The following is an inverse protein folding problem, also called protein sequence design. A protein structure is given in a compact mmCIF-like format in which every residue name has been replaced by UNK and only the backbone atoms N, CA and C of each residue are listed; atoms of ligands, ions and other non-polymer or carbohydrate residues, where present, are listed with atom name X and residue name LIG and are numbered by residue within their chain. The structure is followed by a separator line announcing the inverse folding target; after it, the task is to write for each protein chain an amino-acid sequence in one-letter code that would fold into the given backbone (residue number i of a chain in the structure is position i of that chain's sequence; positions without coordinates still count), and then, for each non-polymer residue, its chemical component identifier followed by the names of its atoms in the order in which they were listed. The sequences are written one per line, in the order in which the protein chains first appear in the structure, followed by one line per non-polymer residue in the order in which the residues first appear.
data_IF_371167802560
#
_entry.id   IF_371167802560
#
_cell.length_a   1.000
_cell.length_b   1.000
_cell.length_c   1.000
_cell.angle_alpha   90.00
_cell.angle_beta   90.00
_cell.angle_gamma   90.00
#
_symmetry.space_group_name_H-M   'P 1'
#
loop_
_entity.id
_entity.type
_entity.pdbx_description
1 polymer ?
#
# COMPACT_ATOMS: atom_id res chain seq x y z
N UNK A 1 6.28 6.40 -13.16
CA UNK A 1 7.46 6.71 -13.96
C UNK A 1 8.91 6.45 -13.70
N UNK A 2 9.85 5.66 -14.17
CA UNK A 2 11.42 5.45 -12.89
C UNK A 2 11.95 6.81 -12.76
N UNK A 3 12.05 7.97 -13.68
CA UNK A 3 12.24 9.08 -13.10
C UNK A 3 11.15 9.35 -11.19
N UNK A 4 10.26 9.05 -11.31
CA UNK A 4 9.56 9.24 -9.96
C UNK A 4 9.79 8.30 -8.93
N UNK A 5 10.86 7.40 -8.80
CA UNK A 5 11.56 6.88 -7.77
C UNK A 5 12.86 7.42 -7.62
N UNK A 6 12.95 7.76 -6.60
CA UNK A 6 13.81 8.83 -5.84
C UNK A 6 14.47 8.23 -4.50
N UNK A 7 15.46 8.92 -4.06
CA UNK A 7 16.16 9.05 -2.56
C UNK A 7 14.99 9.59 -1.79
N UNK A 8 14.54 8.15 -0.72
CA UNK A 8 13.73 9.17 0.53
C UNK A 8 14.76 9.77 1.60
N UNK A 9 14.26 10.75 2.08
CA UNK A 9 15.29 11.26 3.58
C UNK A 9 15.44 10.38 4.91
N UNK A 10 14.49 9.32 4.81
CA UNK A 10 14.63 8.35 5.77
C UNK A 10 15.29 7.05 5.41
N UNK A 11 16.06 7.00 4.20
CA UNK A 11 16.69 6.06 3.85
C UNK A 11 15.53 5.15 2.65
N UNK A 12 16.44 4.26 2.02
CA UNK A 12 15.90 3.62 0.64
C UNK A 12 15.23 4.36 -0.12
N UNK A 13 14.51 3.86 -1.26
CA UNK A 13 13.80 4.36 -2.36
C UNK A 13 12.28 4.91 -2.11
N UNK A 14 11.93 6.12 -2.59
CA UNK A 14 10.18 6.38 -2.66
C UNK A 14 9.91 7.19 -3.76
N UNK A 15 8.52 6.63 -3.93
CA UNK A 15 7.91 7.29 -5.10
C UNK A 15 7.53 8.23 -4.52
N UNK A 16 7.67 9.41 -5.67
CA UNK A 16 6.52 10.67 -5.71
C UNK A 16 6.36 10.93 -6.46
N UNK A 17 4.80 11.11 -6.16
CA UNK A 17 2.82 11.39 -6.72
C UNK A 17 3.02 12.50 -6.77
N UNK A 18 3.03 13.06 -7.92
CA UNK A 18 2.54 14.27 -8.32
C UNK A 18 0.63 14.24 -8.95
N UNK A 19 -0.48 14.26 -7.95
CA UNK A 19 -1.80 14.25 -8.47
C UNK A 19 -2.10 15.56 -9.42
N UNK A 20 -2.67 15.18 -10.36
CA UNK A 20 -2.67 16.22 -12.18
C UNK A 20 -4.35 17.17 -11.12
N UNK A 21 -4.81 16.54 -10.34
CA UNK A 21 -6.14 17.01 -10.47
C UNK A 21 -6.13 18.40 -9.72
N UNK A 22 -5.04 18.29 -7.99
CA UNK A 22 -5.01 19.31 -7.23
C UNK A 22 -3.61 19.50 -7.01
N UNK A 23 -2.62 18.90 -7.86
CA UNK A 23 -1.33 19.22 -7.26
C UNK A 23 -0.77 18.92 -5.69
N UNK A 24 -1.49 17.96 -5.93
CA UNK A 24 -0.81 17.49 -4.30
C UNK A 24 0.39 16.46 -4.77
N UNK A 25 1.58 16.32 -3.64
CA UNK A 25 2.05 15.09 -3.59
C UNK A 25 2.26 14.72 -2.53
N UNK A 26 2.20 13.11 -2.86
CA UNK A 26 2.60 12.20 -2.20
C UNK A 26 4.40 11.16 -2.42
N UNK A 27 4.37 10.96 -1.39
CA UNK A 27 5.76 10.25 -1.11
C UNK A 27 5.56 9.29 -0.44
N UNK A 28 5.62 7.82 -1.15
CA UNK A 28 5.46 6.39 -0.82
C UNK A 28 6.69 5.78 -1.17
N UNK A 29 7.38 5.76 0.60
CA UNK A 29 8.63 4.48 0.70
C UNK A 29 8.09 3.25 -0.39
N UNK A 30 8.92 3.12 -0.97
CA UNK A 30 9.33 1.57 -1.34
C UNK A 30 10.49 0.81 -0.70
N UNK A 31 9.43 -0.65 -0.47
CA UNK A 31 10.29 -1.87 -0.04
C UNK A 31 11.47 -2.06 -0.69
N UNK A 32 12.51 -2.98 -0.43
CA UNK A 32 13.63 -3.18 -1.03
C UNK A 32 13.18 -4.58 -1.98
N UNK A 33 12.59 -5.17 -1.25
CA UNK A 33 11.56 -6.58 -2.58
C UNK A 33 10.63 -5.60 -3.10
N UNK A 34 10.33 -4.65 -3.06
CA UNK A 34 9.26 -4.32 -4.40
C UNK A 34 10.15 -3.74 -5.60
N UNK A 35 11.76 -2.81 -4.90
CA UNK A 35 12.37 -2.68 -6.16
C UNK A 35 12.83 -3.72 -6.89
N UNK A 36 13.26 -4.86 -5.95
CA UNK A 36 13.84 -6.08 -6.69
C UNK A 36 12.66 -6.69 -7.75
N UNK A 37 11.27 -7.07 -7.48
CA UNK A 37 10.33 -6.89 -8.32
C UNK A 37 10.40 -6.37 -9.63
N UNK A 38 10.41 -4.95 -9.33
CA UNK A 38 10.31 -4.17 -10.70
C UNK A 38 11.20 -4.46 -11.14
N UNK A 39 12.48 -4.74 -10.87
CA UNK A 39 13.66 -4.46 -11.58
C UNK A 39 14.52 -3.08 -11.62
N UNK A 40 14.32 -2.54 -10.34
CA UNK A 40 14.65 -1.19 -10.08
C UNK A 40 16.41 -0.94 -10.81
N UNK A 41 16.88 -0.06 -11.35
CA UNK A 41 17.62 0.57 -12.07
C UNK A 41 17.75 2.02 -12.06
N UNK A 42 18.80 2.57 -11.51
CA UNK A 42 19.18 4.13 -11.71
C UNK A 42 18.90 4.71 -13.08
N UNK A 43 19.39 3.85 -14.17
CA UNK A 43 19.83 3.79 -15.61
C UNK A 43 18.26 4.16 -16.45
N UNK A 44 17.45 3.23 -15.71
CA UNK A 44 15.88 3.36 -16.49
C UNK A 44 15.73 4.15 -16.75
N UNK A 45 14.47 4.39 -17.61
CA UNK A 45 14.24 6.23 -17.61
C UNK A 45 12.36 5.47 -18.32
N UNK A 46 11.81 6.41 -18.41
CA UNK A 46 10.11 6.29 -18.71
C UNK A 46 9.56 5.52 -18.11
N UNK A 47 8.64 4.70 -18.53
CA UNK A 47 7.37 4.11 -17.85
C UNK A 47 7.79 2.65 -17.01
N UNK A 48 7.76 2.41 -15.98
CA UNK A 48 8.02 1.24 -15.09
C UNK A 48 7.33 0.12 -15.63
N UNK A 49 5.60 0.00 -15.86
CA UNK A 49 4.86 -0.73 -16.53
C UNK A 49 4.65 -0.59 -17.81
N UNK A 50 5.53 -1.19 -18.76
CA UNK A 50 5.53 -0.75 -20.38
C UNK A 50 4.65 -2.01 -20.78
N UNK A 51 3.80 -1.04 -21.82
CA UNK A 51 2.62 -1.83 -22.50
C UNK A 51 1.92 -2.25 -21.56
N UNK A 52 1.41 -1.77 -20.39
CA UNK A 52 0.50 -2.19 -19.62
C UNK A 52 -0.76 -0.89 -19.59
N UNK A 53 -2.20 -1.48 -20.07
CA UNK A 53 -3.08 -0.91 -20.78
C UNK A 53 -4.05 -0.84 -19.29
N UNK A 54 -4.87 0.03 -19.42
CA UNK A 54 -6.06 0.21 -18.08
C UNK A 54 -6.93 -1.02 -19.03
N UNK A 55 -7.07 -1.24 -19.78
CA UNK A 55 -8.20 -2.35 -20.09
C UNK A 55 -7.61 -3.44 -19.21
N UNK A 56 -6.50 -4.27 -19.30
CA UNK A 56 -5.53 -5.35 -18.46
C UNK A 56 -5.97 -5.47 -17.02
N UNK A 57 -6.62 -4.49 -16.67
CA UNK A 57 -7.50 -4.46 -14.95
C UNK A 57 -8.66 -5.60 -14.84
N UNK A 58 -9.53 -5.38 -16.29
CA UNK A 58 -10.76 -5.23 -16.94
C UNK A 58 -10.74 -7.31 -16.99
N UNK A 59 -10.04 -7.52 -18.20
CA UNK A 59 -9.90 -8.81 -18.90
C UNK A 59 -8.93 -9.40 -18.95
N UNK A 60 -7.93 -9.42 -19.31
CA UNK A 60 -6.30 -10.27 -18.90
C UNK A 60 -5.98 -10.64 -17.03
N UNK A 61 -6.92 -9.85 -16.42
CA UNK A 61 -6.46 -9.89 -14.61
C UNK A 61 -7.62 -10.54 -14.22
N UNK A 62 -9.04 -11.04 -14.99
CA UNK A 62 -10.33 -11.91 -14.67
C UNK A 62 -9.48 -13.48 -14.92
N UNK A 63 -9.11 -13.03 -16.36
CA UNK A 63 -8.44 -14.08 -16.79
C UNK A 63 -7.57 -14.92 -15.84
N UNK A 64 -6.90 -14.59 -15.69
CA UNK A 64 -5.46 -14.95 -14.76
C UNK A 64 -6.09 -15.37 -13.35
N UNK A 65 -7.07 -14.73 -12.75
CA UNK A 65 -7.45 -15.15 -11.10
C UNK A 65 -8.44 -16.74 -11.51
N UNK A 66 -9.35 -16.01 -12.77
CA UNK A 66 -10.31 -17.31 -12.69
C UNK A 66 -9.60 -18.88 -12.99
N UNK A 67 -8.06 -18.29 -13.69
CA UNK A 67 -7.33 -19.61 -13.58
C UNK A 67 -6.24 -19.99 -12.52
N UNK A 68 -6.58 -19.29 -11.78
CA UNK A 68 -5.59 -19.78 -10.26
C UNK A 68 -6.83 -20.46 -9.43
N UNK A 69 -8.54 -20.72 -9.83
CA UNK A 69 -9.17 -21.37 -9.16
C UNK A 69 -10.01 -20.15 -8.06
N UNK A 70 -9.72 -19.00 -8.38
CA UNK A 70 -10.13 -18.00 -7.44
C UNK A 70 -11.91 -17.35 -8.45
N UNK A 71 -12.86 -17.79 -7.29
CA UNK A 71 -14.46 -17.50 -7.82
C UNK A 71 -14.73 -16.33 -7.13
N UNK A 72 -13.70 -15.74 -6.54
CA UNK A 72 -14.24 -14.44 -5.92
C UNK A 72 -14.24 -12.78 -6.81
N UNK A 73 -15.08 -12.48 -6.88
CA UNK A 73 -14.43 -11.02 -7.64
C UNK A 73 -13.49 -9.70 -7.23
N UNK A 74 -11.99 -10.13 -7.57
CA UNK A 74 -11.03 -9.85 -7.15
C UNK A 74 -10.84 -8.48 -8.04
N UNK A 75 -10.59 -7.12 -7.57
CA UNK A 75 -9.92 -5.95 -7.91
C UNK A 75 -8.45 -5.59 -7.89
N UNK A 76 -8.34 -4.22 -8.05
CA UNK A 76 -7.09 -3.64 -7.96
C UNK A 76 -7.84 -3.20 -6.41
N UNK A 77 -8.51 -2.62 -6.26
CA UNK A 77 -9.29 -2.41 -4.91
C UNK A 77 -9.59 -3.32 -3.96
N UNK A 78 -9.84 -4.41 -4.19
CA UNK A 78 -9.19 -5.85 -3.59
C UNK A 78 -7.75 -5.66 -2.79
N UNK A 79 -6.89 -5.75 -3.50
CA UNK A 79 -5.49 -5.31 -3.58
C UNK A 79 -4.96 -4.47 -2.22
N UNK A 80 -5.57 -3.50 -2.95
CA UNK A 80 -5.26 -2.01 -2.18
C UNK A 80 -6.34 -2.06 -0.33
N UNK A 81 -7.36 -2.87 -0.58
CA UNK A 81 -7.92 -3.19 0.65
C UNK A 81 -7.09 -4.45 1.63
N UNK A 82 -6.47 -5.31 1.12
CA UNK A 82 -5.37 -6.07 1.48
C UNK A 82 -4.28 -5.34 1.96
N UNK A 83 -3.93 -4.98 1.66
CA UNK A 83 -2.87 -3.83 2.07
C UNK A 83 -3.04 -3.29 3.11
N UNK A 84 -4.02 -2.43 2.98
CA UNK A 84 -4.44 -1.46 3.94
C UNK A 84 -4.97 -2.43 5.72
N UNK A 85 -5.55 -3.81 5.16
CA UNK A 85 -5.77 -5.33 6.18
C UNK A 85 -4.70 -5.04 6.79
N UNK A 86 -3.97 -5.55 6.25
CA UNK A 86 -2.41 -6.58 6.48
C UNK A 86 -1.52 -5.40 7.02
N UNK A 87 -1.43 -3.84 7.08
CA UNK A 87 -0.71 -2.81 7.41
C UNK A 87 -1.60 -2.64 9.04
N UNK A 88 -2.68 -2.67 9.06
CA UNK A 88 -3.25 -3.09 10.39
C UNK A 88 -3.18 -3.86 11.58
N UNK A 89 -3.27 -5.45 10.62
CA UNK A 89 -2.78 -6.14 11.45
C UNK A 89 -0.80 -6.48 12.06
N UNK A 90 -0.56 -5.79 10.97
CA UNK A 90 0.78 -5.60 11.45
C UNK A 90 1.27 -4.62 12.67
N UNK A 91 0.14 -3.84 12.72
CA UNK A 91 0.26 -2.55 14.12
C UNK A 91 0.32 -1.71 13.32
N UNK A 92 0.21 -0.86 12.60
CA UNK A 92 0.89 0.12 11.70
C UNK A 92 -0.47 1.31 12.03
N UNK A 93 -0.03 2.17 12.48
CA UNK A 93 -1.05 3.20 12.54
C UNK A 93 -1.91 3.83 11.88
N UNK A 94 -3.05 4.03 11.97
CA UNK A 94 -4.54 4.62 11.08
C UNK A 94 -3.47 5.36 9.89
N UNK A 95 -2.76 6.53 10.71
CA UNK A 95 -2.91 8.14 9.65
C UNK A 95 -1.30 7.65 8.72
N UNK A 96 -0.46 6.73 9.45
CA UNK A 96 0.13 5.64 8.39
C UNK A 96 -0.33 5.53 7.20
N UNK A 97 -0.99 4.42 7.34
CA UNK A 97 -1.91 3.88 6.70
C UNK A 97 -2.73 4.76 5.46
N UNK A 98 -3.19 6.01 6.13
CA UNK A 98 -4.19 6.80 5.57
C UNK A 98 -3.16 7.70 4.25
N UNK A 99 -1.82 7.85 4.93
CA UNK A 99 -0.55 8.76 3.88
C UNK A 99 -0.16 7.64 2.94
N UNK A 100 0.06 6.34 3.53
CA UNK A 100 0.69 5.08 2.37
C UNK A 100 -0.87 4.73 1.05
N UNK A 101 -1.68 4.66 1.36
CA UNK A 101 -2.72 4.76 0.53
C UNK A 101 -3.22 6.35 0.04
N UNK A 102 -2.70 7.30 0.28
CA UNK A 102 -3.07 8.75 -0.22
C UNK A 102 -4.60 8.98 -0.36
N UNK A 103 -5.00 8.25 1.07
CA UNK A 103 -6.21 8.55 1.51
C UNK A 103 -6.58 10.30 2.01
N UNK A 104 -7.40 11.07 1.28
CA UNK A 104 -7.62 12.55 1.79
C UNK A 104 -8.24 12.44 3.04
N UNK A 105 -9.14 11.04 3.51
CA UNK A 105 -9.98 11.07 4.82
C UNK A 105 -9.95 10.16 5.45
N UNK A 106 -9.36 10.31 6.29
CA UNK A 106 -9.00 9.16 7.86
C UNK A 106 -10.39 8.03 7.77
N UNK A 107 -11.54 8.48 7.50
CA UNK A 107 -12.78 7.71 7.25
C UNK A 107 -12.57 6.55 6.47
N UNK A 108 -11.73 6.69 5.01
CA UNK A 108 -12.06 6.20 4.16
C UNK A 108 -11.14 4.41 4.31
N UNK A 109 -10.01 4.91 5.19
CA UNK A 109 -9.03 4.11 5.61
C UNK A 109 -9.58 3.59 6.69
N UNK A 110 -10.18 4.16 7.73
CA UNK A 110 -10.97 3.26 8.58
C UNK A 110 -12.19 2.28 8.52
N UNK A 111 -12.57 2.08 7.24
CA UNK A 111 -13.34 1.45 6.55
C UNK A 111 -12.80 0.05 6.20
N UNK A 112 -11.47 -0.04 6.24
CA UNK A 112 -11.03 -1.40 6.14
C UNK A 112 -9.91 -1.97 7.06
N UNK A 113 -10.23 -0.88 8.20
CA UNK A 113 -9.97 -1.31 9.60
C UNK A 113 -10.69 -2.23 10.70
N UNK A 114 -10.97 -3.50 10.20
CA UNK A 114 -12.46 -3.83 11.04
C UNK A 114 -11.02 -5.24 12.23
N UNK A 115 -9.91 -4.86 11.84
CA UNK A 115 -8.82 -5.88 12.54
C UNK A 115 -8.10 -4.91 13.48
N UNK A 116 -8.80 -3.54 13.76
CA UNK A 116 -8.46 -2.43 14.51
C UNK A 116 -8.83 -2.92 16.04
N UNK A 117 -9.86 -3.67 15.98
CA UNK A 117 -10.21 -3.79 17.09
C UNK A 117 -9.56 -5.19 18.19
N UNK A 118 -9.29 -5.85 17.30
CA UNK A 118 -7.78 -6.82 17.79
C UNK A 118 -6.62 -6.16 18.18
N UNK A 119 -6.28 -5.32 17.42
CA UNK A 119 -4.88 -4.32 17.74
C UNK A 119 -5.27 -3.66 18.59
N UNK A 120 -6.33 -2.97 19.13
CA UNK A 120 -6.61 -2.02 20.23
C UNK A 120 -6.04 -2.82 21.77
N UNK A 121 -7.23 -4.45 21.45
CA UNK A 121 -7.29 -5.46 22.66
C UNK A 121 -5.59 -5.73 23.20
N UNK A 122 -4.97 -6.21 21.91
CA UNK A 122 -3.43 -6.36 22.02
C UNK A 122 -2.43 -5.03 22.61
N UNK A 123 -2.92 -3.67 22.34
CA UNK A 123 -2.07 -2.48 22.37
C UNK A 123 -2.50 -2.30 23.96
N UNK A 124 -3.66 -2.51 24.65
CA UNK A 124 -3.81 -2.47 26.03
C UNK A 124 -3.49 -3.39 27.07
N UNK A 125 -3.07 -4.32 26.15
CA UNK A 125 -2.12 -5.70 27.17
C UNK A 125 -1.00 -5.24 27.44
N UNK A 126 -0.25 -4.32 26.36
CA UNK A 126 1.51 -4.00 26.43
C UNK A 126 1.89 -3.28 27.62
N UNK A 127 0.37 -2.49 28.30
CA UNK A 127 0.69 -1.53 29.47
C UNK A 127 -0.11 -1.89 30.31
N UNK A 128 1.13 -2.40 31.63
CA UNK A 128 0.32 -3.13 32.78
C UNK A 128 1.04 -2.82 34.22
N UNK A 129 -0.06 -2.11 34.48
CA UNK A 129 0.30 -1.48 36.09
C UNK A 129 0.37 -2.76 36.79
N UNK A 130 1.22 -3.35 37.19
CA UNK A 130 1.37 -4.58 37.92
C UNK A 130 2.35 -4.07 39.57
N UNK A 131 1.74 -3.86 40.57
CA UNK A 131 2.77 -3.46 41.32
C UNK A 131 3.47 -5.51 41.92
N UNK A 132 4.26 -5.20 41.83
CA UNK A 132 5.11 -6.01 42.22
C UNK A 132 5.37 -5.56 43.82
N UNK A 133 4.38 -6.24 44.08
CA UNK A 133 4.78 -6.38 45.76
C UNK A 133 5.39 -7.68 46.18
#
# INVERSE_FOLDING_TARGET
RWEDIVDYSAGGKCVHIITQKNKAEDIIPISEEALGLIGYSSEKKGLVFKGLMRSWTQVPMKEWIRSAGITKNITFHSYRRTFATLQGAAGTDIRTIQSLMAHKSITTTMRYMKVVDSNKREASKKITLTRKG
#
